data_IF_184926167375
#
_entry.id   IF_184926167375
#
_cell.length_a   1.000
_cell.length_b   1.000
_cell.length_c   1.000
_cell.angle_alpha   90.00
_cell.angle_beta   90.00
_cell.angle_gamma   90.00
#
_symmetry.space_group_name_H-M   'P 1'
#
loop_
_entity.id
_entity.type
_entity.pdbx_description
1 polymer ?
#
# COMPACT_ATOMS: atom_id res chain seq x y z
N UNK A 1 2.90 -4.64 8.02
CA UNK A 1 2.27 -5.61 7.00
C UNK A 1 2.13 -4.85 5.51
N UNK A 2 2.87 -4.92 4.20
CA UNK A 2 2.63 -4.09 3.04
C UNK A 2 1.53 -5.30 1.83
N UNK A 3 0.77 -4.68 0.76
CA UNK A 3 0.31 -4.97 -0.08
C UNK A 3 0.12 -4.46 -0.74
N UNK A 4 -0.22 -4.25 -2.10
CA UNK A 4 -0.93 -3.80 -3.43
C UNK A 4 -2.11 -4.51 -4.21
N UNK A 5 -2.90 -4.16 -4.84
CA UNK A 5 -3.65 -4.73 -6.13
C UNK A 5 -2.90 -5.88 -6.99
N UNK A 6 -4.36 -7.11 -6.68
CA UNK A 6 -3.87 -8.19 -7.29
C UNK A 6 -3.64 -7.93 -8.66
N UNK A 7 -4.06 -6.84 -9.59
CA UNK A 7 -4.14 -6.49 -10.73
C UNK A 7 -3.82 -5.56 -11.04
N UNK A 8 -2.48 -5.49 -11.33
CA UNK A 8 -1.47 -4.73 -11.65
C UNK A 8 -2.20 -3.84 -13.30
N UNK A 9 -1.82 -2.58 -13.48
CA UNK A 9 -2.22 -1.83 -14.63
C UNK A 9 -1.70 -2.53 -15.76
N UNK A 10 -2.60 -2.90 -16.82
CA UNK A 10 -2.65 -3.45 -18.10
C UNK A 10 -2.43 -4.87 -18.23
N UNK A 11 -2.76 -5.11 -16.79
CA UNK A 11 -3.14 -7.23 -17.03
C UNK A 11 -4.10 -7.43 -16.78
N UNK A 12 -5.00 -8.59 -17.54
CA UNK A 12 -6.44 -9.41 -16.91
C UNK A 12 -6.14 -9.79 -15.93
N UNK A 13 -7.31 -9.62 -15.27
CA UNK A 13 -8.19 -9.99 -13.84
C UNK A 13 -8.57 -11.56 -13.69
N UNK A 14 -8.49 -12.16 -14.69
CA UNK A 14 -8.98 -13.27 -15.16
C UNK A 14 -8.27 -14.42 -14.14
N UNK A 15 -9.14 -15.46 -13.35
CA UNK A 15 -8.76 -16.32 -12.24
C UNK A 15 -7.45 -15.67 -10.93
N UNK A 16 -7.36 -14.26 -11.14
CA UNK A 16 -6.96 -13.88 -10.20
C UNK A 16 -7.08 -13.02 -8.84
N UNK A 17 -8.50 -13.48 -8.70
CA UNK A 17 -9.42 -13.21 -7.38
C UNK A 17 -9.08 -14.28 -6.53
N UNK A 18 -9.25 -15.87 -7.38
CA UNK A 18 -9.53 -17.22 -6.91
C UNK A 18 -8.04 -16.91 -6.31
N UNK A 19 -7.04 -17.16 -6.88
CA UNK A 19 -5.20 -17.34 -6.39
C UNK A 19 -4.93 -16.70 -5.13
N UNK A 20 -5.30 -15.12 -5.20
CA UNK A 20 -4.77 -14.38 -4.10
C UNK A 20 -5.74 -13.96 -3.39
N UNK A 21 -7.15 -15.04 -3.08
CA UNK A 21 -7.68 -14.75 -1.81
C UNK A 21 -6.97 -15.17 -0.49
N UNK A 22 -5.90 -16.02 -0.96
CA UNK A 22 -5.45 -16.03 0.56
C UNK A 22 -4.94 -15.84 1.43
N UNK A 23 -4.25 -14.20 0.70
CA UNK A 23 -3.10 -13.34 0.91
C UNK A 23 -3.86 -11.70 1.45
N UNK A 24 -5.19 -11.79 0.80
CA UNK A 24 -6.10 -10.64 1.40
C UNK A 24 -5.29 -10.28 2.73
N UNK A 25 -4.74 -8.98 3.23
CA UNK A 25 -4.82 -8.58 4.40
C UNK A 25 -5.81 -8.41 4.96
N UNK A 26 -6.50 -9.04 6.07
CA UNK A 26 -7.29 -8.85 6.46
C UNK A 26 -7.18 -9.18 8.27
N UNK A 27 -8.00 -8.90 9.55
CA UNK A 27 -7.74 -8.96 10.83
C UNK A 27 -7.31 -10.04 11.15
N UNK A 28 -7.21 -11.36 11.02
CA UNK A 28 -6.89 -12.18 11.46
C UNK A 28 -5.29 -12.74 10.86
N UNK A 29 -4.86 -12.69 9.45
CA UNK A 29 -3.66 -11.91 9.40
C UNK A 29 -3.15 -11.07 9.71
N UNK A 30 -3.35 -10.11 9.97
CA UNK A 30 -2.94 -9.11 11.29
C UNK A 30 -2.88 -9.16 12.50
N UNK A 31 -3.50 -10.17 13.13
CA UNK A 31 -3.28 -10.86 13.87
C UNK A 31 -1.64 -11.53 14.72
N UNK A 32 -1.44 -12.36 13.43
CA UNK A 32 -0.03 -12.97 13.42
C UNK A 32 0.64 -12.19 12.99
N UNK A 33 0.90 -10.63 13.20
CA UNK A 33 1.94 -9.67 13.45
C UNK A 33 2.33 -9.32 14.31
N UNK A 34 3.36 -8.50 14.21
CA UNK A 34 3.55 -7.65 15.51
C UNK A 34 2.33 -6.68 16.19
N UNK A 35 1.81 -6.72 17.53
CA UNK A 35 1.54 -6.32 18.05
C UNK A 35 1.15 -4.57 17.57
N UNK A 36 2.42 -3.96 16.98
CA UNK A 36 2.52 -2.37 16.93
C UNK A 36 2.71 -2.40 15.46
N UNK A 37 3.11 -3.32 14.54
CA UNK A 37 2.78 -3.66 13.22
C UNK A 37 1.89 -2.61 12.37
N UNK A 38 2.36 -1.99 11.37
CA UNK A 38 1.44 -1.07 10.59
C UNK A 38 1.16 -1.68 9.30
N UNK A 39 -0.21 -1.63 8.65
CA UNK A 39 -0.24 -1.69 7.55
C UNK A 39 0.61 -0.61 6.59
N UNK A 40 0.72 -0.91 5.41
CA UNK A 40 1.19 0.58 4.32
C UNK A 40 0.50 -0.77 3.09
N UNK A 41 -0.37 0.36 2.00
CA UNK A 41 -0.63 0.44 0.82
C UNK A 41 -0.75 1.29 -0.19
N UNK A 42 0.22 1.14 -1.13
CA UNK A 42 0.61 2.35 -2.23
C UNK A 42 -0.44 3.68 -2.91
N UNK A 43 -1.85 2.63 -3.34
CA UNK A 43 -2.88 3.10 -3.42
C UNK A 43 -3.34 2.80 -5.28
N UNK A 44 -4.04 3.00 -5.70
CA UNK A 44 -5.51 2.79 -5.25
C UNK A 44 -5.84 1.69 -4.90
N UNK A 45 -6.06 1.42 -3.80
CA UNK A 45 -6.58 -0.02 -3.26
C UNK A 45 -8.41 -0.28 -3.39
N UNK A 46 -8.69 -1.59 -3.62
CA UNK A 46 -10.13 -2.20 -3.54
C UNK A 46 -10.07 -2.78 -2.75
N UNK A 47 -11.38 -2.50 -0.99
CA UNK A 47 -11.40 -3.01 -0.30
C UNK A 47 -12.16 -4.29 -0.37
N UNK A 48 -12.08 -4.83 0.29
CA UNK A 48 -12.37 -6.99 0.11
C UNK A 48 -12.00 -7.55 -0.81
N UNK A 49 -10.38 -6.79 -1.85
CA UNK A 49 -9.76 -7.89 -2.65
C UNK A 49 -8.40 -7.84 -1.50
N UNK A 50 -7.41 -7.45 -2.24
CA UNK A 50 -5.99 -7.19 -1.64
C UNK A 50 -6.00 -6.92 -0.07
N UNK A 51 -7.19 -5.95 0.47
CA UNK A 51 -7.19 -5.59 2.00
C UNK A 51 -8.89 -5.62 2.37
N UNK A 52 -8.98 -5.76 3.15
CA UNK A 52 -10.20 -5.56 4.24
C UNK A 52 -10.65 -3.82 4.49
N UNK A 53 -11.47 -3.71 4.45
CA UNK A 53 -12.12 -2.05 4.85
C UNK A 53 -11.71 -1.95 6.13
N UNK A 54 -12.24 -2.57 7.07
CA UNK A 54 -11.22 -2.79 8.36
C UNK A 54 -9.93 -2.79 9.07
N UNK A 55 -8.96 -3.08 7.94
CA UNK A 55 -7.60 -2.77 8.46
C UNK A 55 -7.41 -1.49 7.53
N UNK A 56 -7.90 -1.20 6.34
CA UNK A 56 -7.48 -0.42 5.57
C UNK A 56 -8.17 0.87 6.30
N UNK A 57 -8.64 0.90 7.21
CA UNK A 57 -9.44 2.49 7.76
C UNK A 57 -9.32 1.98 8.78
N UNK A 58 -8.68 1.05 9.57
CA UNK A 58 -7.78 0.97 11.28
C UNK A 58 -7.25 1.32 11.65
N UNK A 59 -7.01 1.47 12.77
CA UNK A 59 -5.94 2.33 14.01
C UNK A 59 -4.38 1.62 13.05
N UNK A 60 -4.19 0.66 12.80
CA UNK A 60 -2.58 0.26 12.35
C UNK A 60 -2.56 0.59 11.14
N UNK A 61 -3.78 1.16 10.07
CA UNK A 61 -3.25 2.14 8.82
C UNK A 61 -2.63 2.97 8.56
N UNK A 62 -1.39 3.16 8.23
CA UNK A 62 -0.83 4.63 7.82
C UNK A 62 -0.54 5.13 6.64
N UNK A 63 -1.81 4.35 5.74
CA UNK A 63 -1.63 4.80 4.06
C UNK A 63 -2.00 6.05 3.78
N UNK A 64 -2.77 7.10 4.48
CA UNK A 64 -2.71 8.50 4.28
C UNK A 64 -1.42 8.79 4.52
N UNK A 65 -0.85 8.64 5.43
CA UNK A 65 0.65 9.25 6.29
C UNK A 65 1.74 9.21 4.95
N UNK A 66 1.52 7.61 4.46
CA UNK A 66 2.04 7.49 3.05
C UNK A 66 1.91 7.87 1.83
N UNK A 67 0.78 7.96 1.42
CA UNK A 67 0.27 8.81 0.34
C UNK A 67 0.70 9.89 0.78
N UNK A 68 0.88 11.22 1.52
CA UNK A 68 1.32 12.56 1.98
C UNK A 68 2.77 12.03 1.58
N UNK A 69 3.72 11.70 2.19
CA UNK A 69 5.13 11.37 2.00
C UNK A 69 5.63 10.92 0.65
N UNK A 70 4.71 10.95 -0.16
CA UNK A 70 4.85 10.98 -1.46
C UNK A 70 5.50 12.33 -2.31
N UNK A 71 4.33 13.60 -1.57
CA UNK A 71 4.82 14.89 -1.72
C UNK A 71 6.25 15.02 -0.90
N UNK A 72 6.42 14.91 0.16
CA UNK A 72 7.71 15.09 0.88
C UNK A 72 8.95 14.63 -0.27
N UNK A 73 9.11 12.99 -0.33
CA UNK A 73 10.33 12.59 -0.86
C UNK A 73 10.34 13.24 -2.01
N UNK A 74 9.30 13.42 -2.99
CA UNK A 74 9.59 14.33 -4.36
C UNK A 74 10.48 15.54 -4.33
N UNK A 75 9.72 15.99 -3.34
CA UNK A 75 10.11 17.53 -3.40
C UNK A 75 11.71 17.35 -2.90
N UNK A 76 12.26 16.53 -1.86
CA UNK A 76 13.64 16.43 -1.59
C UNK A 76 14.36 15.94 -2.93
N UNK A 77 13.85 14.88 -3.36
CA UNK A 77 14.58 14.33 -4.26
C UNK A 77 14.77 15.26 -5.85
N UNK A 78 13.37 15.90 -6.00
CA UNK A 78 13.50 17.19 -7.03
C UNK A 78 14.79 18.54 -6.20
N UNK A 79 14.88 18.78 -5.28
CA UNK A 79 15.76 20.38 -4.54
C UNK A 79 16.92 19.60 -5.03
N UNK A 80 17.35 18.40 -4.90
CA UNK A 80 18.55 18.06 -5.04
C UNK A 80 19.26 17.55 -6.40
N UNK A 81 17.87 16.74 -7.18
CA UNK A 81 18.43 17.01 -8.58
C UNK A 81 18.89 18.42 -9.38
N UNK A 82 17.88 19.42 -9.10
CA UNK A 82 17.96 21.03 -9.27
C UNK A 82 19.35 21.46 -9.13
N UNK A 83 19.81 21.38 -7.51
CA UNK A 83 21.03 21.37 -6.79
C UNK A 83 22.32 21.22 -8.00
N UNK A 84 22.21 19.83 -8.06
CA UNK A 84 23.24 19.52 -8.93
C UNK A 84 23.37 19.83 -10.08
N UNK A 85 22.37 20.05 -10.74
CA UNK A 85 22.06 20.07 -12.35
C UNK A 85 23.00 22.13 -12.00
N UNK A 86 22.65 22.39 -11.50
CA UNK A 86 23.78 23.85 -11.23
C UNK A 86 25.21 24.43 -11.32
N UNK A 87 25.13 23.18 -11.11
CA UNK A 87 26.72 22.76 -10.86
C UNK A 87 27.73 22.26 -11.81
#
# INVERSE_FOLDING_TARGET
MVTDTWVSMGMSGEGRETVFRPYQINRELMGLADPAAIVMHCLPAYRGKEITAEVLDGPQSVIWDEAENRRHAQKAVLSVLVAAADH
#
